data_IF_021152642989
#
_entry.id   IF_021152642989
#
_cell.length_a   1.000
_cell.length_b   1.000
_cell.length_c   1.000
_cell.angle_alpha   90.00
_cell.angle_beta   90.00
_cell.angle_gamma   90.00
#
_symmetry.space_group_name_H-M   'P 1'
#
loop_
_entity.id
_entity.type
_entity.pdbx_description
1 polymer ?
#
# COMPACT_ATOMS: atom_id res chain seq x y z
N UNK A 1 26.39 27.26 0.02
CA UNK A 1 24.95 26.67 0.02
C UNK A 1 24.35 26.61 1.25
N UNK A 2 23.75 27.01 2.36
CA UNK A 2 23.57 26.96 3.51
C UNK A 2 22.31 25.48 3.07
N UNK A 3 21.96 24.27 3.43
CA UNK A 3 21.01 22.97 3.63
C UNK A 3 19.94 23.83 4.45
N UNK A 4 18.95 24.09 4.08
CA UNK A 4 18.26 24.87 5.21
C UNK A 4 17.26 23.39 5.28
N UNK A 5 17.20 22.99 6.42
CA UNK A 5 16.75 21.56 7.20
C UNK A 5 14.99 22.20 7.81
N UNK A 6 13.98 21.57 7.03
CA UNK A 6 12.50 21.89 7.86
C UNK A 6 12.09 20.86 8.62
N UNK A 7 12.62 21.07 10.02
CA UNK A 7 11.53 19.85 10.61
C UNK A 7 10.24 20.43 10.39
N UNK A 8 9.02 18.93 10.19
CA UNK A 8 7.81 18.83 10.19
C UNK A 8 7.40 18.31 11.00
N UNK A 9 5.92 18.56 11.67
CA UNK A 9 5.40 17.43 12.75
C UNK A 9 4.57 16.84 11.65
N UNK A 10 4.15 15.66 11.87
CA UNK A 10 2.91 15.01 10.86
C UNK A 10 1.71 15.71 11.59
N UNK A 11 1.22 16.85 10.94
CA UNK A 11 0.32 16.96 11.49
C UNK A 11 -1.27 16.08 11.46
N UNK A 12 -1.90 16.29 12.82
CA UNK A 12 -2.99 15.55 12.75
C UNK A 12 -4.10 15.07 11.99
N UNK A 13 -4.54 16.06 11.33
CA UNK A 13 -5.08 16.60 9.41
C UNK A 13 -4.17 16.01 8.72
N UNK A 14 -3.48 14.82 8.82
CA UNK A 14 -3.45 14.50 7.71
C UNK A 14 -3.88 13.27 7.94
N UNK A 15 -4.80 12.43 6.94
CA UNK A 15 -5.87 11.36 6.78
C UNK A 15 -5.30 10.15 7.20
N UNK A 16 -3.77 9.56 7.26
CA UNK A 16 -3.20 8.44 7.79
C UNK A 16 -2.80 8.51 8.93
N UNK A 17 -2.66 9.45 9.66
CA UNK A 17 -1.59 9.93 10.33
C UNK A 17 -2.79 9.63 11.77
N UNK A 18 -4.24 10.39 11.44
CA UNK A 18 -5.38 10.09 12.53
C UNK A 18 -5.76 8.57 12.18
N UNK A 19 -5.91 7.94 11.28
CA UNK A 19 -5.65 6.20 11.35
C UNK A 19 -5.13 6.02 11.86
N UNK A 20 -3.61 6.17 11.91
CA UNK A 20 -2.69 5.54 12.98
C UNK A 20 -2.73 5.61 14.33
N UNK A 21 -3.30 6.74 14.70
CA UNK A 21 -4.02 7.09 15.94
C UNK A 21 -5.16 6.33 16.69
N UNK A 22 -5.33 6.04 15.74
CA UNK A 22 -6.99 4.87 15.73
C UNK A 22 -6.44 3.70 16.13
N UNK A 23 -5.35 2.78 15.41
CA UNK A 23 -5.08 2.22 15.57
C UNK A 23 -4.26 1.77 16.39
N UNK A 24 -2.94 2.90 17.32
CA UNK A 24 -2.62 3.04 18.30
C UNK A 24 -3.58 2.58 19.82
N UNK A 25 -4.78 3.35 19.38
CA UNK A 25 -5.91 3.10 20.50
C UNK A 25 -6.37 1.63 20.90
N UNK A 26 -6.09 0.50 19.74
CA UNK A 26 -6.76 -0.47 19.54
C UNK A 26 -5.85 -0.93 20.07
N UNK A 27 -4.40 -1.21 20.20
CA UNK A 27 -3.30 -1.86 20.49
C UNK A 27 -2.85 -1.61 21.64
N UNK A 28 -3.62 -0.34 22.57
CA UNK A 28 -3.39 -0.22 23.53
C UNK A 28 -4.56 -0.65 24.67
N UNK A 29 -5.47 -1.21 24.28
CA UNK A 29 -6.33 -2.01 24.91
C UNK A 29 -5.89 -3.00 26.07
N UNK A 30 -4.62 -4.01 25.25
CA UNK A 30 -4.15 -4.96 25.35
C UNK A 30 -2.66 -4.98 25.91
N UNK A 31 -2.13 -5.46 27.38
CA UNK A 31 -0.65 -4.84 27.62
C UNK A 31 0.25 -5.89 26.64
N UNK A 32 -0.73 -7.01 26.46
CA UNK A 32 0.70 -7.55 25.26
C UNK A 32 0.98 -6.13 24.07
N UNK A 33 0.62 -5.68 23.59
CA UNK A 33 0.72 -4.56 22.65
C UNK A 33 0.98 -3.25 22.88
N UNK A 34 1.18 -2.96 23.88
CA UNK A 34 1.55 -1.87 24.10
C UNK A 34 2.56 -1.17 23.88
N UNK A 35 3.87 -2.05 23.27
CA UNK A 35 4.88 -1.73 22.82
C UNK A 35 4.90 -1.31 21.27
N UNK A 36 3.77 -2.45 20.74
CA UNK A 36 3.25 -2.15 19.36
C UNK A 36 2.73 -0.58 19.21
N UNK A 37 2.32 -0.01 20.30
CA UNK A 37 1.17 0.69 20.19
C UNK A 37 1.83 2.15 20.41
N UNK A 38 2.77 2.49 21.13
CA UNK A 38 3.84 3.28 21.52
C UNK A 38 4.76 3.72 20.00
N UNK A 39 5.05 2.97 19.63
CA UNK A 39 6.21 2.57 17.78
C UNK A 39 4.97 3.28 16.82
N UNK A 40 3.48 2.95 17.23
CA UNK A 40 2.92 3.38 16.57
C UNK A 40 2.06 4.90 16.53
N UNK A 41 1.85 5.43 17.79
CA UNK A 41 2.28 6.78 18.28
C UNK A 41 3.20 7.61 17.73
N UNK A 42 4.40 7.07 17.96
CA UNK A 42 5.95 8.11 16.98
C UNK A 42 5.76 7.78 15.75
N UNK A 43 5.29 7.34 15.05
CA UNK A 43 5.26 7.18 13.88
C UNK A 43 4.77 8.62 12.98
N UNK A 44 6.14 8.88 12.08
CA UNK A 44 5.88 10.08 11.32
C UNK A 44 5.73 11.43 12.01
N UNK A 45 6.00 11.12 13.45
CA UNK A 45 6.44 12.03 14.22
C UNK A 45 7.23 13.20 13.85
N UNK A 46 8.25 12.85 13.11
CA UNK A 46 9.73 14.36 12.32
C UNK A 46 9.77 13.57 11.29
N UNK A 47 9.66 14.86 10.56
CA UNK A 47 10.11 14.78 9.10
C UNK A 47 10.84 15.88 8.70
N UNK A 48 12.08 15.95 8.40
CA UNK A 48 13.43 16.43 8.21
C UNK A 48 13.24 16.28 6.40
N UNK A 49 13.73 17.64 5.53
CA UNK A 49 13.38 18.26 4.57
C UNK A 49 15.15 18.99 4.15
N UNK A 50 15.80 18.46 2.90
CA UNK A 50 16.28 19.54 2.36
C UNK A 50 15.77 20.34 1.56
N UNK A 51 16.05 21.40 1.19
CA UNK A 51 15.54 22.32 0.01
C UNK A 51 16.34 22.29 -0.89
N UNK A 52 16.15 21.65 -2.05
CA UNK A 52 16.94 21.82 -3.44
C UNK A 52 16.21 22.78 -4.13
N UNK A 53 16.90 23.44 -4.60
CA UNK A 53 16.91 24.83 -6.08
C UNK A 53 16.78 23.88 -7.02
N UNK A 54 15.89 24.62 -8.19
CA UNK A 54 15.81 24.17 -9.54
C UNK A 54 16.41 24.89 -10.33
N UNK A 55 17.59 24.39 -10.98
CA UNK A 55 18.68 25.70 -11.36
C UNK A 55 17.98 26.06 -12.90
N UNK A 56 17.16 24.77 -13.39
CA UNK A 56 17.32 25.40 -15.30
C UNK A 56 16.00 25.56 -15.32
N UNK A 57 15.28 26.41 -14.87
CA UNK A 57 14.26 27.88 -15.02
C UNK A 57 14.04 28.97 -14.67
N UNK A 58 15.35 29.42 -14.12
CA UNK A 58 15.34 30.64 -13.19
C UNK A 58 13.78 31.07 -12.17
N UNK A 59 12.82 30.03 -12.18
CA UNK A 59 11.91 29.56 -11.12
C UNK A 59 12.12 29.06 -9.93
N UNK A 60 12.53 29.44 -8.63
CA UNK A 60 12.88 29.25 -7.72
C UNK A 60 11.80 28.00 -7.36
N UNK A 61 11.80 27.05 -8.00
CA UNK A 61 10.70 25.75 -7.20
C UNK A 61 11.06 25.06 -6.21
N UNK A 62 10.75 25.51 -5.06
CA UNK A 62 11.05 25.32 -3.76
C UNK A 62 11.11 23.73 -3.70
N UNK A 63 11.59 22.72 -4.04
CA UNK A 63 11.59 21.14 -4.20
C UNK A 63 12.14 20.98 -3.05
N UNK A 64 11.47 20.53 -2.10
CA UNK A 64 11.72 19.75 -0.24
C UNK A 64 12.20 18.18 -0.70
N UNK A 65 13.20 17.57 -0.50
CA UNK A 65 13.24 16.06 -0.82
C UNK A 65 13.60 15.77 0.75
N UNK A 66 12.72 14.95 1.20
CA UNK A 66 12.46 14.18 2.44
C UNK A 66 13.85 13.69 2.80
N UNK A 67 14.92 13.98 3.96
CA UNK A 67 16.11 13.86 4.27
C UNK A 67 16.01 12.58 5.01
N UNK A 68 15.33 12.66 6.29
CA UNK A 68 15.23 11.85 7.66
C UNK A 68 13.45 11.84 7.77
N UNK A 69 13.19 10.74 8.55
CA UNK A 69 11.58 10.24 8.16
C UNK A 69 11.99 9.16 9.41
N UNK A 70 11.20 8.88 10.64
CA UNK A 70 10.85 8.06 11.70
C UNK A 70 9.68 7.07 11.32
N UNK A 71 9.69 6.05 10.68
CA UNK A 71 8.51 4.93 10.80
C UNK A 71 8.57 4.02 12.34
N UNK A 72 7.55 3.39 11.98
CA UNK A 72 7.60 2.28 12.80
C UNK A 72 7.71 1.01 12.25
N UNK A 73 7.29 1.05 10.85
CA UNK A 73 7.20 -0.66 10.40
C UNK A 73 6.52 -1.47 10.74
N UNK A 74 5.43 -1.30 11.64
CA UNK A 74 4.33 -2.02 12.20
C UNK A 74 3.35 -2.14 11.35
N UNK A 75 3.13 -3.84 10.91
CA UNK A 75 2.45 -4.09 10.14
C UNK A 75 1.06 -3.86 9.67
N UNK A 76 0.47 -3.32 10.82
CA UNK A 76 -1.12 -2.21 11.08
C UNK A 76 -0.88 -0.62 11.28
N UNK A 77 -0.14 -0.40 11.36
CA UNK A 77 0.13 1.05 10.86
C UNK A 77 0.15 2.32 9.45
N UNK A 78 -1.15 2.30 9.45
CA UNK A 78 -1.67 3.24 8.55
C UNK A 78 -0.79 3.89 7.52
N UNK A 79 0.58 4.89 8.44
CA UNK A 79 1.23 5.67 7.66
C UNK A 79 2.20 4.82 7.03
N UNK A 80 2.27 4.11 7.85
CA UNK A 80 4.08 2.69 7.30
C UNK A 80 3.45 2.22 6.09
N UNK A 81 2.12 1.70 6.02
CA UNK A 81 1.62 0.80 5.25
C UNK A 81 1.33 1.12 3.65
N UNK A 82 0.89 3.06 3.95
CA UNK A 82 0.50 3.85 2.75
C UNK A 82 2.01 4.59 2.16
N UNK A 83 2.81 4.46 2.78
CA UNK A 83 4.55 4.73 2.38
C UNK A 83 4.59 3.06 1.55
N UNK A 84 4.63 2.10 2.00
CA UNK A 84 4.21 1.17 1.26
C UNK A 84 4.22 0.81 0.23
N UNK A 85 2.69 1.58 0.00
CA UNK A 85 2.06 1.18 -1.45
C UNK A 85 2.79 2.14 -2.53
N UNK A 86 2.82 3.75 -1.91
CA UNK A 86 3.61 4.57 -2.79
C UNK A 86 5.16 3.67 -3.37
N UNK A 87 5.68 3.82 -2.29
CA UNK A 87 6.95 2.55 -2.97
C UNK A 87 6.88 1.83 -3.76
N UNK A 88 6.18 0.98 -3.94
CA UNK A 88 5.39 -0.38 -4.68
C UNK A 88 5.07 0.47 -5.85
N UNK A 89 4.36 1.37 -5.83
CA UNK A 89 3.58 2.45 -7.33
C UNK A 89 4.78 3.11 -7.94
N UNK A 90 5.87 3.23 -7.29
CA UNK A 90 6.65 4.14 -7.90
C UNK A 90 8.03 2.74 -8.40
N UNK A 91 8.32 1.96 -7.51
CA UNK A 91 8.83 0.75 -8.14
C UNK A 91 8.59 0.33 -9.54
N UNK A 92 7.10 0.05 -9.78
CA UNK A 92 5.86 -0.70 -10.63
C UNK A 92 6.64 0.81 -11.72
N UNK A 93 6.27 1.74 -11.81
CA UNK A 93 6.37 2.54 -12.94
C UNK A 93 7.65 2.86 -13.73
N UNK A 94 8.94 2.17 -12.35
CA UNK A 94 10.08 2.58 -12.56
C UNK A 94 10.40 1.34 -13.58
N UNK A 95 9.79 0.25 -13.48
CA UNK A 95 10.13 -1.40 -14.16
C UNK A 95 9.26 -1.62 -15.65
N UNK A 96 8.37 -0.44 -15.69
CA UNK A 96 7.13 -0.90 -17.02
C UNK A 96 8.19 -0.32 -18.00
N UNK A 97 9.03 0.77 -18.31
CA UNK A 97 9.76 0.84 -19.86
C UNK A 97 10.36 -0.88 -20.15
N UNK A 98 10.67 -0.84 -18.89
CA UNK A 98 12.04 -2.14 -19.42
C UNK A 98 11.14 -3.20 -19.57
N UNK A 99 9.85 -3.75 -19.18
CA UNK A 99 8.98 -5.05 -19.26
C UNK A 99 8.07 -4.60 -20.40
N UNK A 100 7.80 -3.55 -21.14
CA UNK A 100 7.16 -3.10 -22.27
C UNK A 100 8.46 -3.38 -23.25
N UNK A 101 9.58 -3.22 -23.48
CA UNK A 101 10.68 -3.46 -24.24
C UNK A 101 11.30 -4.72 -24.73
N UNK A 102 11.05 -5.58 -23.30
CA UNK A 102 11.22 -6.71 -23.04
C UNK A 102 10.26 -7.95 -23.86
N UNK A 103 8.80 -7.73 -23.54
CA UNK A 103 7.51 -8.11 -24.33
C UNK A 103 7.20 -7.56 -25.05
N UNK A 104 7.08 -6.57 -25.89
CA UNK A 104 6.40 -5.70 -27.22
C UNK A 104 4.93 -6.32 -27.38
N UNK A 105 4.75 -7.54 -27.56
CA UNK A 105 3.38 -8.46 -27.85
C UNK A 105 2.62 -8.36 -26.67
N UNK A 106 2.84 -8.26 -25.35
CA UNK A 106 2.23 -8.43 -23.79
C UNK A 106 1.20 -7.20 -23.82
N UNK A 107 0.44 -7.99 -23.45
CA UNK A 107 -0.80 -7.21 -23.05
C UNK A 107 -1.08 -7.22 -21.49
N UNK A 108 -1.54 -5.65 -20.52
CA UNK A 108 -2.10 -6.16 -19.24
C UNK A 108 -3.73 -6.08 -19.39
N UNK A 109 -4.07 -7.43 -18.60
CA UNK A 109 -4.79 -7.33 -18.13
C UNK A 109 -5.30 -6.98 -16.64
N UNK A 110 -6.42 -6.24 -16.54
CA UNK A 110 -6.69 -5.65 -15.25
C UNK A 110 -7.68 -6.27 -15.15
N UNK A 111 -7.98 -7.44 -13.49
CA UNK A 111 -8.69 -8.57 -13.53
C UNK A 111 -8.99 -7.88 -12.32
N UNK A 112 -10.74 -7.94 -11.86
CA UNK A 112 -11.12 -7.35 -10.38
C UNK A 112 -11.94 -8.96 -9.81
N UNK A 113 -11.44 -9.64 -9.05
CA UNK A 113 -12.46 -10.72 -8.57
C UNK A 113 -12.86 -10.08 -7.12
N UNK A 114 -14.15 -10.09 -6.96
CA UNK A 114 -14.96 -10.08 -5.70
C UNK A 114 -15.76 -11.27 -5.11
N UNK A 115 -15.60 -11.06 -3.74
CA UNK A 115 -16.94 -11.81 -3.10
C UNK A 115 -17.38 -11.05 -2.11
N UNK A 116 -18.52 -11.64 -2.26
CA UNK A 116 -19.80 -11.10 -1.47
C UNK A 116 -18.98 -10.76 0.35
N UNK A 117 -19.66 -9.84 0.75
CA UNK A 117 -19.23 -9.55 2.15
C UNK A 117 -19.49 -10.81 3.26
N UNK A 118 -18.48 -11.22 4.09
CA UNK A 118 -18.56 -12.08 4.75
C UNK A 118 -18.60 -12.03 6.12
N UNK A 119 -18.77 -12.44 7.26
CA UNK A 119 -18.53 -12.23 8.87
C UNK A 119 -17.20 -12.39 9.16
N UNK A 120 -17.06 -10.78 9.87
CA UNK A 120 -15.68 -11.06 10.10
C UNK A 120 -14.85 -11.96 10.55
N UNK A 121 -15.86 -13.07 11.29
CA UNK A 121 -15.07 -14.22 11.64
C UNK A 121 -14.71 -15.05 10.63
N UNK A 122 -15.17 -15.33 9.87
CA UNK A 122 -14.83 -15.53 8.39
C UNK A 122 -14.01 -15.37 8.15
N UNK A 123 -13.75 -14.14 7.81
CA UNK A 123 -12.94 -13.10 7.02
C UNK A 123 -11.34 -13.67 6.67
N UNK A 124 -10.86 -14.08 7.74
CA UNK A 124 -9.43 -14.83 7.61
C UNK A 124 -9.72 -16.25 6.44
N UNK A 125 -10.43 -16.81 6.98
CA UNK A 125 -10.70 -18.80 6.25
C UNK A 125 -11.63 -17.97 4.60
N UNK A 126 -12.30 -16.79 4.57
CA UNK A 126 -12.48 -16.39 3.09
C UNK A 126 -11.35 -16.19 2.48
N UNK A 127 -10.41 -15.17 2.77
CA UNK A 127 -9.37 -15.12 2.19
C UNK A 127 -7.97 -15.95 1.75
N UNK A 128 -8.10 -17.28 2.77
CA UNK A 128 -7.76 -18.31 2.77
C UNK A 128 -7.87 -19.13 0.94
N UNK A 129 -9.37 -19.08 1.47
CA UNK A 129 -10.32 -19.61 0.44
C UNK A 129 -9.58 -18.78 -1.37
N UNK A 130 -10.03 -17.38 -1.07
CA UNK A 130 -9.83 -16.35 -2.31
C UNK A 130 -8.27 -16.37 -2.79
N UNK A 131 -6.67 -17.00 -2.08
CA UNK A 131 -6.03 -17.38 -2.11
C UNK A 131 -5.78 -18.77 -2.85
N UNK A 132 -6.24 -19.26 -2.28
CA UNK A 132 -6.28 -20.75 -2.82
C UNK A 132 -6.92 -20.99 -4.14
N UNK A 133 -7.87 -20.32 -4.41
CA UNK A 133 -8.65 -19.93 -5.64
C UNK A 133 -7.88 -19.86 -6.67
N UNK A 134 -7.25 -18.42 -5.98
CA UNK A 134 -5.88 -17.94 -7.23
C UNK A 134 -4.42 -18.81 -7.56
N UNK A 135 -4.56 -19.31 -6.60
CA UNK A 135 -3.62 -20.54 -6.62
C UNK A 135 -3.75 -21.41 -7.56
N UNK A 136 -4.95 -22.14 -7.90
CA UNK A 136 -5.76 -22.79 -9.19
C UNK A 136 -5.67 -22.01 -10.44
N UNK A 137 -6.39 -20.90 -10.14
CA UNK A 137 -6.44 -20.15 -11.00
C UNK A 137 -5.19 -19.68 -12.53
N UNK A 138 -3.86 -19.93 -11.64
CA UNK A 138 -2.89 -19.03 -12.13
C UNK A 138 -1.88 -20.18 -12.21
N UNK A 139 -1.78 -21.70 -11.47
CA UNK A 139 -0.96 -22.43 -11.27
C UNK A 139 -0.98 -24.06 -11.69
N UNK A 140 -2.33 -24.19 -11.46
CA UNK A 140 -2.74 -25.61 -11.76
C UNK A 140 -3.84 -26.20 -13.00
N UNK A 141 -4.79 -25.34 -13.05
CA UNK A 141 -6.45 -26.02 -13.40
C UNK A 141 -6.62 -25.20 -14.29
N UNK A 142 -6.08 -24.01 -15.54
CA UNK A 142 -6.94 -23.83 -16.48
C UNK A 142 -5.57 -23.19 -17.39
N UNK A 143 -5.94 -24.18 -18.78
CA UNK A 143 -4.88 -24.01 -19.72
C UNK A 143 -4.88 -22.35 -20.34
N UNK A 144 -6.27 -21.61 -19.85
CA UNK A 144 -6.24 -20.21 -20.37
C UNK A 144 -5.46 -19.31 -20.31
N UNK A 145 -4.91 -19.57 -18.52
CA UNK A 145 -4.11 -19.24 -17.92
C UNK A 145 -2.29 -19.34 -18.42
N UNK A 146 -2.28 -20.27 -18.96
CA UNK A 146 -0.89 -20.81 -18.74
C UNK A 146 0.21 -19.78 -19.41
N UNK A 147 -0.41 -18.88 -20.33
CA UNK A 147 0.67 -17.68 -20.94
C UNK A 147 0.62 -16.55 -20.19
N UNK A 148 0.15 -16.54 -18.87
CA UNK A 148 0.53 -15.31 -18.15
C UNK A 148 2.21 -15.23 -17.96
N UNK A 149 2.15 -14.16 -18.37
CA UNK A 149 3.71 -14.15 -17.80
C UNK A 149 4.62 -13.50 -15.97
N UNK A 150 3.35 -12.84 -16.25
CA UNK A 150 3.32 -12.28 -14.67
C UNK A 150 2.07 -11.52 -14.08
N UNK A 151 2.37 -11.35 -12.57
CA UNK A 151 1.03 -10.61 -12.21
C UNK A 151 1.64 -9.85 -10.86
N UNK A 152 1.18 -8.88 -10.61
CA UNK A 152 1.27 -7.72 -9.41
C UNK A 152 -0.57 -8.37 -8.45
N UNK A 153 -0.51 -8.64 -7.48
CA UNK A 153 -1.81 -8.75 -7.02
C UNK A 153 -1.62 -7.68 -5.63
N UNK A 154 -3.02 -7.18 -5.61
CA UNK A 154 -3.55 -6.60 -3.69
C UNK A 154 -4.72 -7.16 -3.86
N UNK A 155 -4.79 -7.35 -2.11
CA UNK A 155 -6.75 -7.73 -1.76
C UNK A 155 -6.80 -6.59 -0.77
N UNK A 156 -7.95 -5.93 -1.35
CA UNK A 156 -9.10 -5.28 -0.53
C UNK A 156 -9.75 -5.68 0.17
N UNK A 157 -10.15 -5.40 1.78
CA UNK A 157 -11.39 -5.59 2.55
C UNK A 157 -12.06 -4.34 2.80
N UNK A 158 -13.20 -4.27 2.42
CA UNK A 158 -14.47 -3.10 2.47
C UNK A 158 -15.35 -3.58 3.31
N UNK A 159 -15.44 -2.12 4.01
CA UNK A 159 -16.48 -2.47 5.06
C UNK A 159 -18.40 -1.96 4.37
N UNK A 160 -18.97 -3.12 4.42
CA UNK A 160 -20.29 -2.64 4.41
C UNK A 160 -21.12 -1.89 5.37
N UNK A 161 -21.98 -0.46 5.38
CA UNK A 161 -22.63 0.19 6.20
C UNK A 161 -23.29 -0.11 7.42
N UNK A 162 -23.44 -1.29 7.36
CA UNK A 162 -24.41 -1.75 9.13
C UNK A 162 -23.11 -2.17 9.89
N UNK A 163 -21.96 -2.25 10.10
CA UNK A 163 -21.50 -2.15 11.10
C UNK A 163 -20.67 -3.40 11.84
N UNK A 164 -21.55 -4.72 11.26
CA UNK A 164 -21.74 -5.99 11.96
C UNK A 164 -20.35 -6.71 11.11
N UNK A 165 -20.21 -6.31 9.94
CA UNK A 165 -18.67 -7.15 9.24
C UNK A 165 -17.47 -6.13 9.59
N UNK A 166 -16.48 -6.37 10.12
CA UNK A 166 -15.44 -5.59 10.90
C UNK A 166 -14.22 -4.76 9.88
N UNK A 167 -14.27 -3.76 10.81
CA UNK A 167 -13.36 -2.89 10.64
C UNK A 167 -11.64 -3.26 10.57
N UNK A 168 -10.58 -3.36 9.82
CA UNK A 168 -9.83 -3.13 9.68
C UNK A 168 -9.26 -2.22 8.40
N UNK A 169 -10.16 -0.91 8.42
CA UNK A 169 -9.44 0.11 7.49
C UNK A 169 -8.46 0.50 7.46
N UNK A 170 -7.93 0.04 6.78
CA UNK A 170 -6.18 0.87 5.92
C UNK A 170 -5.53 0.15 5.02
N UNK A 171 -5.68 -0.51 3.69
CA UNK A 171 -5.28 -0.06 3.16
C UNK A 171 -6.49 0.45 1.71
N UNK A 172 -6.58 1.18 0.98
CA UNK A 172 -7.15 1.68 -0.28
C UNK A 172 -6.66 1.50 -1.35
N UNK A 173 -6.42 0.20 -2.18
CA UNK A 173 -6.17 0.19 -3.38
C UNK A 173 -7.18 -1.30 -3.95
N UNK A 174 -8.14 -1.12 -4.65
CA UNK A 174 -8.65 -2.41 -5.84
C UNK A 174 -8.98 -3.35 -5.67
N UNK A 175 -9.64 -3.89 -5.69
CA UNK A 175 -8.85 -5.71 -5.47
C UNK A 175 -8.97 -5.44 -7.34
N UNK A 176 -7.41 -4.87 -7.51
CA UNK A 176 -7.13 -5.00 -8.88
C UNK A 176 -5.58 -5.65 -8.98
N UNK A 177 -6.02 -7.08 -9.78
CA UNK A 177 -4.90 -7.86 -10.18
C UNK A 177 -4.36 -7.12 -11.39
N UNK A 178 -3.46 -6.91 -11.80
CA UNK A 178 -2.69 -6.32 -12.96
C UNK A 178 -1.77 -7.40 -13.23
N UNK A 179 -2.61 -8.48 -14.12
CA UNK A 179 -1.90 -9.24 -14.69
C UNK A 179 -1.32 -9.16 -16.10
N UNK A 180 0.10 -9.63 -16.18
CA UNK A 180 0.65 -9.37 -17.44
C UNK A 180 0.31 -10.69 -18.21
N UNK A 181 -0.82 -10.34 -19.62
CA UNK A 181 -1.27 -11.46 -20.52
C UNK A 181 -0.23 -11.50 -21.71
N UNK A 182 -0.46 -12.78 -22.61
CA UNK A 182 -0.22 -12.56 -23.56
C UNK A 182 -1.56 -13.44 -23.85
N UNK A 183 -2.00 -11.97 -24.52
CA UNK A 183 -3.31 -12.34 -25.64
C UNK A 183 -2.20 -13.00 -27.08
N UNK A 184 -2.35 -13.90 -27.60
CA UNK A 184 -2.13 -14.33 -28.54
C UNK A 184 -2.84 -13.53 -29.54
#
# INVERSE_FOLDING_TARGET
MGLRIIVSKADSGMLHRSQADDVQKIYNQELEFQRLAQRIGNCSGILRFSQIDDDETGKKKLKLRLQEAHFCRVRHCPVCQWRRSLMWQARFYSALPAIIKEYPKARFLFLTLTVKNCHIEDLSDTLRIMNSGWQRLRLKDRKEFKWLLGWIRSTEVTKGKDGLTSSFSYFAYGSSQLVCSFLR
#
